data_IF_063083336655
#
_entry.id   IF_063083336655
#
_cell.length_a   1.000
_cell.length_b   1.000
_cell.length_c   1.000
_cell.angle_alpha   90.00
_cell.angle_beta   90.00
_cell.angle_gamma   90.00
#
_symmetry.space_group_name_H-M   'P 1'
#
loop_
_entity.id
_entity.type
_entity.pdbx_description
1 polymer ?
#
# COMPACT_ATOMS: atom_id res chain seq x y z
N UNK A 1 17.80 -1.35 18.07
CA UNK A 1 15.97 -2.11 17.86
C UNK A 1 16.86 -3.76 17.35
N UNK A 2 16.24 -4.85 18.39
CA UNK A 2 16.53 -6.23 18.23
C UNK A 2 16.02 -6.43 16.39
N UNK A 3 17.54 -6.84 15.82
CA UNK A 3 16.99 -7.36 14.40
C UNK A 3 16.21 -8.45 14.04
N UNK A 4 15.06 -8.06 13.75
CA UNK A 4 14.28 -9.37 13.68
C UNK A 4 14.26 -10.18 12.63
N UNK A 5 14.31 -11.57 13.52
CA UNK A 5 15.31 -12.25 12.38
C UNK A 5 14.25 -13.13 11.44
N UNK A 6 14.02 -13.40 10.06
CA UNK A 6 12.96 -13.88 9.50
C UNK A 6 12.31 -15.57 9.84
N UNK A 7 11.20 -15.73 9.93
CA UNK A 7 10.81 -17.09 10.28
C UNK A 7 11.27 -17.92 9.31
N UNK A 8 11.95 -19.29 10.29
CA UNK A 8 12.58 -20.45 9.43
C UNK A 8 11.19 -21.17 8.90
N UNK A 9 11.67 -21.87 8.02
CA UNK A 9 10.28 -23.51 8.07
C UNK A 9 9.82 -23.81 9.58
N UNK A 10 8.48 -23.60 9.46
CA UNK A 10 7.89 -23.69 10.79
C UNK A 10 7.42 -25.11 11.51
N UNK A 11 8.23 -25.66 12.20
CA UNK A 11 7.64 -27.10 12.39
C UNK A 11 6.61 -26.56 14.03
N UNK A 12 5.35 -27.10 14.30
CA UNK A 12 4.73 -26.87 14.95
C UNK A 12 4.72 -28.59 15.40
N UNK A 13 5.07 -29.30 15.62
CA UNK A 13 5.31 -30.57 16.02
C UNK A 13 6.79 -30.75 17.10
N UNK A 14 6.48 -31.10 18.13
CA UNK A 14 7.82 -31.02 19.16
C UNK A 14 7.76 -30.40 20.29
N UNK A 15 8.96 -30.44 21.16
CA UNK A 15 9.41 -29.81 22.42
C UNK A 15 10.17 -27.94 21.87
N UNK A 16 9.25 -27.42 22.17
CA UNK A 16 9.82 -25.71 21.65
C UNK A 16 11.64 -25.43 22.95
N UNK A 17 12.45 -26.21 22.05
CA UNK A 17 13.66 -25.59 23.06
C UNK A 17 14.31 -24.52 21.92
N UNK A 18 14.81 -23.59 22.82
CA UNK A 18 15.65 -22.78 22.20
C UNK A 18 16.60 -21.84 22.87
N UNK A 19 17.84 -22.02 22.20
CA UNK A 19 19.08 -21.06 23.43
C UNK A 19 19.35 -19.94 22.51
N UNK A 20 18.96 -19.47 21.38
CA UNK A 20 19.41 -18.04 21.05
C UNK A 20 18.14 -17.12 20.86
N UNK A 21 18.14 -15.63 20.46
CA UNK A 21 16.75 -15.33 20.12
C UNK A 21 15.92 -15.57 19.25
N UNK A 22 16.94 -15.90 17.77
CA UNK A 22 16.51 -16.53 16.91
C UNK A 22 15.25 -17.42 16.70
N UNK A 23 16.24 -18.62 17.73
CA UNK A 23 15.25 -19.79 18.31
C UNK A 23 13.78 -19.72 19.04
N UNK A 24 14.65 -18.87 19.99
CA UNK A 24 13.24 -18.20 20.96
C UNK A 24 12.00 -17.82 19.87
N UNK A 25 12.19 -16.62 19.12
CA UNK A 25 11.25 -15.73 17.84
C UNK A 25 10.54 -16.96 16.94
N UNK A 26 11.24 -17.85 16.32
CA UNK A 26 10.87 -19.26 15.57
C UNK A 26 10.25 -19.91 16.21
N UNK A 27 10.42 -20.26 17.71
CA UNK A 27 9.54 -21.17 18.51
C UNK A 27 8.32 -20.26 19.01
N UNK A 28 8.46 -19.36 19.18
CA UNK A 28 6.96 -18.17 19.69
C UNK A 28 6.23 -18.22 18.08
N UNK A 29 6.50 -18.48 17.41
CA UNK A 29 5.76 -17.94 16.32
C UNK A 29 4.79 -19.61 15.82
N UNK A 30 5.89 -20.35 15.99
CA UNK A 30 5.35 -22.07 16.08
C UNK A 30 4.31 -22.20 16.94
N UNK A 31 4.34 -21.53 17.77
CA UNK A 31 3.45 -21.63 19.35
C UNK A 31 2.41 -21.19 19.08
N UNK A 32 2.64 -20.08 18.84
CA UNK A 32 1.36 -19.55 17.89
C UNK A 32 0.68 -20.22 16.67
N UNK A 33 1.07 -20.05 15.88
CA UNK A 33 0.65 -21.42 14.53
C UNK A 33 -0.05 -22.49 15.34
N UNK A 34 0.71 -23.13 16.36
CA UNK A 34 0.07 -24.48 17.13
C UNK A 34 -1.32 -24.31 17.58
N UNK A 35 -1.44 -22.77 18.81
CA UNK A 35 -2.64 -22.33 19.27
C UNK A 35 -3.09 -21.74 18.06
N UNK A 36 -3.55 -21.35 16.90
CA UNK A 36 -4.52 -20.91 16.18
C UNK A 36 -4.99 -22.10 15.24
N UNK A 37 -4.07 -23.45 14.70
CA UNK A 37 -4.62 -25.01 14.79
C UNK A 37 -5.29 -25.23 15.65
N UNK A 38 -5.24 -25.33 16.88
CA UNK A 38 -5.95 -25.85 17.91
C UNK A 38 -6.97 -25.08 18.29
N UNK A 39 -7.42 -23.60 18.10
CA UNK A 39 -8.31 -22.61 18.60
C UNK A 39 -9.56 -23.06 17.25
N UNK A 40 -8.92 -23.13 16.07
CA UNK A 40 -9.51 -23.85 14.71
C UNK A 40 -10.29 -24.94 15.12
N UNK A 41 -9.56 -25.82 15.95
CA UNK A 41 -10.17 -27.19 15.83
C UNK A 41 -11.11 -27.30 16.99
N UNK A 42 -11.26 -26.47 17.77
CA UNK A 42 -12.31 -26.59 19.16
C UNK A 42 -13.54 -25.29 19.26
N UNK A 43 -13.18 -24.56 17.50
CA UNK A 43 -14.10 -23.25 17.27
C UNK A 43 -13.50 -21.86 18.07
N UNK A 44 -12.62 -21.88 18.90
CA UNK A 44 -12.60 -20.72 19.90
C UNK A 44 -12.02 -19.81 18.83
N UNK A 45 -12.94 -18.94 17.85
CA UNK A 45 -12.21 -17.58 16.38
C UNK A 45 -11.05 -17.07 17.65
N UNK A 46 -11.59 -16.32 19.06
CA UNK A 46 -10.60 -15.21 18.83
C UNK A 46 -9.42 -15.95 19.72
N UNK A 47 -9.27 -16.90 19.51
CA UNK A 47 -7.66 -17.82 19.96
C UNK A 47 -6.92 -17.31 18.52
N UNK A 48 -7.32 -17.75 17.55
CA UNK A 48 -6.63 -17.80 16.09
C UNK A 48 -6.59 -16.66 15.99
N UNK A 49 -7.50 -15.64 16.14
CA UNK A 49 -7.23 -13.97 15.51
C UNK A 49 -6.11 -13.58 16.45
N UNK A 50 -6.26 -13.82 17.95
CA UNK A 50 -4.98 -13.33 18.67
C UNK A 50 -3.74 -13.56 18.48
N UNK A 51 -3.47 -15.35 18.18
CA UNK A 51 -2.61 -16.09 17.39
C UNK A 51 -2.02 -14.81 15.99
N UNK A 52 -2.80 -14.78 15.11
CA UNK A 52 -2.26 -13.91 14.79
C UNK A 52 -1.68 -12.22 14.82
N UNK A 53 -2.32 -11.36 15.45
CA UNK A 53 -2.01 -10.36 16.08
C UNK A 53 -0.89 -10.52 16.75
N UNK A 54 -0.51 -11.40 17.64
CA UNK A 54 0.87 -11.60 17.79
C UNK A 54 1.74 -11.85 16.84
N UNK A 55 1.57 -12.93 16.02
CA UNK A 55 2.90 -12.95 14.80
C UNK A 55 2.95 -11.99 14.17
N UNK A 56 1.76 -11.19 13.42
CA UNK A 56 1.33 -9.68 12.94
C UNK A 56 2.96 -8.97 13.98
N UNK A 57 2.36 -8.71 15.39
CA UNK A 57 3.54 -7.55 16.31
C UNK A 57 4.41 -8.13 15.99
N UNK A 58 5.09 -9.37 16.13
CA UNK A 58 6.59 -10.35 16.35
C UNK A 58 7.37 -9.59 14.85
N UNK A 59 6.54 -9.21 13.76
CA UNK A 59 7.45 -9.11 12.34
C UNK A 59 7.20 -7.81 12.29
N UNK A 60 6.60 -7.34 12.74
CA UNK A 60 6.11 -5.90 11.91
C UNK A 60 7.76 -4.83 11.59
N UNK A 61 8.61 -5.06 12.11
CA UNK A 61 9.77 -4.54 11.63
C UNK A 61 9.75 -5.09 10.27
N UNK A 62 9.66 -6.21 10.04
CA UNK A 62 9.60 -6.43 8.28
C UNK A 62 8.74 -6.41 7.64
N UNK A 63 7.82 -6.30 8.17
CA UNK A 63 6.32 -5.67 7.46
C UNK A 63 6.81 -4.12 6.54
N UNK A 64 7.74 -3.24 7.93
CA UNK A 64 7.83 -2.08 7.67
C UNK A 64 8.92 -2.18 6.57
N UNK A 65 10.13 -2.75 6.73
CA UNK A 65 11.02 -3.21 5.67
C UNK A 65 10.80 -3.55 4.55
N UNK A 66 9.55 -3.77 3.91
CA UNK A 66 8.64 -4.49 2.89
C UNK A 66 9.65 -5.79 2.77
N UNK A 67 10.15 -6.68 3.76
CA UNK A 67 10.67 -8.13 3.44
C UNK A 67 9.47 -8.97 3.34
N UNK A 68 8.38 -8.68 2.60
CA UNK A 68 7.14 -9.90 2.53
C UNK A 68 7.45 -11.62 2.40
N UNK A 69 8.16 -11.63 1.07
CA UNK A 69 8.97 -13.16 1.12
C UNK A 69 9.18 -13.86 2.21
N UNK A 70 9.92 -13.25 2.52
CA UNK A 70 10.24 -13.49 4.58
C UNK A 70 9.44 -14.13 5.44
N UNK A 71 8.13 -13.51 5.51
CA UNK A 71 7.24 -13.55 6.50
C UNK A 71 6.50 -14.74 5.61
N UNK A 72 6.36 -15.20 4.56
CA UNK A 72 5.06 -16.52 4.27
C UNK A 72 5.54 -17.69 5.25
N UNK A 73 6.41 -18.14 5.87
CA UNK A 73 6.26 -19.06 6.34
C UNK A 73 5.09 -19.03 7.92
N UNK A 74 5.13 -17.84 8.34
CA UNK A 74 4.65 -17.85 9.61
C UNK A 74 3.15 -17.19 9.07
N UNK A 75 2.71 -16.39 7.82
CA UNK A 75 2.01 -15.86 7.66
C UNK A 75 0.92 -16.68 6.71
N UNK A 76 1.22 -17.36 5.93
CA UNK A 76 0.68 -18.29 5.20
C UNK A 76 -0.30 -19.64 5.79
N UNK A 77 0.16 -19.77 6.61
CA UNK A 77 -0.30 -20.78 8.07
C UNK A 77 -1.39 -20.68 8.26
N UNK A 78 -1.12 -19.28 9.03
CA UNK A 78 -1.83 -18.41 9.95
C UNK A 78 -3.07 -18.18 9.20
N UNK A 79 -3.16 -17.61 7.74
CA UNK A 79 -3.76 -16.81 7.30
C UNK A 79 -4.89 -17.84 6.36
N UNK A 80 -4.01 -19.36 5.98
CA UNK A 80 -4.92 -20.34 5.79
C UNK A 80 -6.61 -20.75 7.50
N UNK A 81 -5.48 -20.63 8.85
CA UNK A 81 -6.31 -20.59 9.35
C UNK A 81 -7.26 -19.54 9.77
N UNK A 82 -7.17 -18.39 9.46
CA UNK A 82 -7.99 -16.96 9.91
C UNK A 82 -8.78 -17.16 8.66
N UNK A 83 -9.01 -17.92 7.41
CA UNK A 83 -9.89 -18.36 6.40
C UNK A 83 -10.86 -18.93 6.54
N UNK A 84 -10.45 -19.99 7.66
CA UNK A 84 -11.44 -20.63 8.09
C UNK A 84 -12.61 -20.45 9.10
N UNK A 85 -12.29 -19.17 9.54
CA UNK A 85 -12.94 -18.61 11.13
C UNK A 85 -14.44 -17.86 9.95
N UNK A 86 -15.78 -18.33 10.35
CA UNK A 86 -17.10 -17.07 9.70
C UNK A 86 -16.92 -15.73 9.93
N UNK A 87 -16.61 -15.47 11.32
CA UNK A 87 -16.74 -14.60 12.31
C UNK A 87 -15.33 -14.03 12.26
N UNK A 88 -14.27 -13.75 11.50
CA UNK A 88 -12.71 -13.70 11.54
C UNK A 88 -13.10 -12.13 11.22
N UNK A 89 -12.40 -10.93 12.37
CA UNK A 89 -12.31 -9.63 11.82
C UNK A 89 -11.72 -9.36 10.54
N UNK A 90 -13.16 -8.73 9.85
CA UNK A 90 -12.83 -8.11 8.33
C UNK A 90 -11.23 -7.33 7.69
N UNK A 91 -11.04 -6.44 8.75
CA UNK A 91 -9.92 -5.60 8.99
C UNK A 91 -8.69 -6.80 9.18
N UNK A 92 -8.74 -7.55 9.81
CA UNK A 92 -7.28 -8.58 10.36
C UNK A 92 -7.44 -9.25 8.94
N UNK A 93 -8.51 -10.49 8.66
CA UNK A 93 -8.57 -10.76 7.51
C UNK A 93 -7.94 -10.14 6.43
N UNK A 94 -8.37 -9.07 5.69
CA UNK A 94 -7.64 -8.30 4.79
C UNK A 94 -6.75 -8.00 4.63
N UNK A 95 -6.02 -7.26 5.81
CA UNK A 95 -4.69 -7.30 6.17
C UNK A 95 -3.55 -8.18 6.10
N UNK A 96 -4.01 -9.52 6.56
CA UNK A 96 -3.47 -11.16 6.52
C UNK A 96 -3.32 -11.22 4.80
N UNK A 97 -4.82 -11.41 4.20
CA UNK A 97 -4.27 -11.37 2.82
C UNK A 97 -3.74 -10.35 1.82
N UNK A 98 -3.69 -9.66 2.04
CA UNK A 98 -2.79 -8.88 1.55
C UNK A 98 -1.09 -8.85 1.93
N UNK A 99 -0.94 -9.14 2.89
CA UNK A 99 0.35 -9.29 3.40
C UNK A 99 0.83 -10.55 2.66
N UNK A 100 0.06 -11.66 2.91
CA UNK A 100 0.46 -13.35 2.03
C UNK A 100 1.27 -13.03 0.73
N UNK A 101 -0.16 -12.34 -0.11
CA UNK A 101 -0.51 -11.95 -1.39
C UNK A 101 1.03 -11.28 -1.57
N UNK A 102 1.29 -10.08 -1.45
CA UNK A 102 2.43 -9.27 -1.27
C UNK A 102 3.71 -10.16 -1.02
N UNK A 103 3.93 -11.06 -0.27
CA UNK A 103 5.00 -12.26 -0.21
C UNK A 103 4.81 -13.48 -1.19
N UNK A 104 3.99 -13.73 -1.38
CA UNK A 104 3.79 -14.50 -2.95
C UNK A 104 4.75 -13.91 -3.89
N UNK A 105 4.19 -12.54 -4.27
CA UNK A 105 4.44 -11.43 -5.21
C UNK A 105 6.15 -11.33 -5.20
N UNK A 106 6.40 -10.72 -4.10
CA UNK A 106 8.03 -10.75 -3.82
C UNK A 106 9.17 -12.02 -3.91
N UNK A 107 8.08 -13.26 -3.36
CA UNK A 107 9.07 -14.37 -3.69
C UNK A 107 9.30 -14.89 -5.00
N UNK A 108 8.13 -14.68 -5.93
CA UNK A 108 8.24 -14.32 -7.40
C UNK A 108 9.61 -13.35 -7.87
N UNK A 109 9.35 -12.41 -7.80
CA UNK A 109 10.57 -11.59 -7.98
C UNK A 109 11.27 -11.80 -8.00
N UNK A 110 12.08 -12.32 -6.53
CA UNK A 110 13.15 -12.68 -6.17
C UNK A 110 13.96 -13.54 -7.02
N UNK A 111 13.37 -14.89 -7.52
CA UNK A 111 13.60 -15.90 -8.51
C UNK A 111 14.03 -15.23 -9.71
N UNK A 112 13.40 -13.77 -10.05
CA UNK A 112 14.08 -13.27 -10.92
C UNK A 112 15.49 -12.22 -11.43
N UNK A 113 15.34 -12.44 -9.86
CA UNK A 113 15.97 -11.15 -9.30
C UNK A 113 17.70 -12.30 -9.36
N UNK A 114 17.04 -13.47 -8.88
CA UNK A 114 18.37 -15.07 -8.64
C UNK A 114 19.12 -15.10 -10.01
N UNK A 115 18.77 -15.10 -10.83
CA UNK A 115 18.75 -16.17 -12.53
C UNK A 115 20.70 -15.09 -12.83
N UNK A 116 20.60 -14.54 -12.54
CA UNK A 116 22.26 -13.38 -13.24
C UNK A 116 23.20 -12.31 -11.76
N UNK A 117 22.83 -12.28 -10.71
CA UNK A 117 23.69 -11.56 -9.48
C UNK A 117 24.14 -12.62 -8.64
N UNK A 118 25.44 -11.65 -8.71
CA UNK A 118 25.94 -12.35 -7.02
C UNK A 118 25.40 -12.23 -5.70
N UNK A 119 25.88 -12.85 -4.78
CA UNK A 119 24.89 -12.61 -3.36
C UNK A 119 24.67 -11.58 -2.55
N UNK A 120 26.37 -10.95 -2.75
CA UNK A 120 26.43 -9.27 -2.51
C UNK A 120 26.23 -8.37 -3.00
N UNK A 121 25.80 -8.47 -4.10
CA UNK A 121 24.96 -7.20 -5.10
C UNK A 121 22.96 -7.57 -5.27
N UNK A 122 22.84 -8.50 -4.21
CA UNK A 122 21.25 -8.73 -4.22
C UNK A 122 20.78 -7.77 -3.46
N UNK A 123 19.30 -6.84 -4.55
CA UNK A 123 18.30 -6.35 -3.87
C UNK A 123 17.12 -7.08 -3.65
N UNK A 124 17.04 -7.03 -2.04
CA UNK A 124 15.82 -8.22 -1.49
C UNK A 124 15.12 -6.84 -0.89
N UNK A 125 14.78 -5.92 -1.16
CA UNK A 125 13.72 -4.97 -1.16
C UNK A 125 12.87 -4.99 -1.72
N UNK A 126 11.22 -5.31 -1.52
CA UNK A 126 10.72 -5.44 -2.49
C UNK A 126 10.02 -4.27 -3.17
N UNK A 127 10.01 -3.11 -2.79
CA UNK A 127 9.76 -1.69 -3.05
C UNK A 127 10.68 -1.60 -4.64
N UNK A 128 11.90 -1.76 -4.16
CA UNK A 128 12.86 -2.18 -5.43
C UNK A 128 12.92 -2.96 -6.76
N UNK A 129 12.70 -4.25 -6.14
CA UNK A 129 12.31 -5.65 -6.91
C UNK A 129 11.15 -5.26 -8.17
N UNK A 130 9.95 -4.50 -7.62
CA UNK A 130 9.13 -4.38 -7.81
C UNK A 130 9.18 -2.73 -8.98
N UNK A 131 9.87 -2.06 -8.87
CA UNK A 131 10.50 -0.88 -9.62
C UNK A 131 11.15 -1.73 -11.01
N UNK A 132 12.36 -2.72 -10.34
CA UNK A 132 13.26 -3.12 -11.60
C UNK A 132 12.60 -4.13 -12.42
N UNK A 133 11.56 -4.81 -11.76
CA UNK A 133 10.75 -5.54 -12.85
C UNK A 133 9.46 -5.03 -12.78
N UNK A 134 9.24 -3.94 -13.64
CA UNK A 134 8.19 -3.09 -13.41
C UNK A 134 7.49 -3.48 -14.69
N UNK A 135 8.49 -4.25 -16.22
CA UNK A 135 8.23 -3.98 -16.76
C UNK A 135 7.76 -5.91 -17.23
N UNK A 136 8.51 -7.15 -16.49
CA UNK A 136 8.84 -8.25 -16.17
C UNK A 136 6.97 -9.34 -16.71
N UNK A 137 6.95 -9.81 -16.91
CA UNK A 137 5.85 -10.86 -16.90
C UNK A 137 6.23 -12.19 -17.21
N UNK A 138 5.44 -13.00 -15.98
CA UNK A 138 5.34 -14.60 -15.63
C UNK A 138 4.56 -15.40 -16.91
N UNK A 139 5.05 -15.94 -17.52
CA UNK A 139 4.26 -16.78 -18.60
C UNK A 139 3.86 -17.96 -17.50
N UNK A 140 4.46 -18.29 -16.82
CA UNK A 140 3.65 -19.84 -15.50
C UNK A 140 4.93 -19.03 -14.81
N UNK A 141 3.80 -18.56 -12.64
CA UNK A 141 4.29 -18.62 -11.91
C UNK A 141 3.29 -19.03 -10.64
N UNK A 142 3.39 -20.26 -9.91
CA UNK A 142 2.73 -20.88 -8.97
C UNK A 142 2.30 -19.78 -7.84
N UNK A 143 3.77 -18.96 -7.41
CA UNK A 143 3.71 -18.03 -6.33
C UNK A 143 2.46 -17.03 -6.72
N UNK A 144 2.30 -16.14 -7.92
CA UNK A 144 1.76 -15.49 -8.75
C UNK A 144 0.24 -15.78 -8.27
N UNK A 145 -0.02 -17.37 -9.16
CA UNK A 145 -1.57 -17.42 -8.82
C UNK A 145 -1.60 -17.73 -7.47
N UNK A 146 -0.61 -18.01 -6.75
CA UNK A 146 -1.32 -18.44 -5.19
C UNK A 146 -1.63 -16.63 -4.51
N UNK A 147 -1.33 -16.00 -4.74
CA UNK A 147 -1.44 -14.39 -4.50
C UNK A 147 -2.27 -13.59 -5.20
N UNK A 148 -3.03 -14.36 -6.21
CA UNK A 148 -3.95 -13.64 -7.04
C UNK A 148 -5.34 -15.14 -5.98
N UNK A 149 -5.50 -16.19 -6.11
CA UNK A 149 -6.09 -16.91 -4.98
C UNK A 149 -6.75 -15.91 -4.07
N UNK A 150 -5.51 -15.86 -3.48
CA UNK A 150 -5.46 -14.96 -2.05
C UNK A 150 -6.31 -14.19 -1.62
N UNK A 151 -6.20 -13.11 -2.76
CA UNK A 151 -7.14 -12.36 -3.14
C UNK A 151 -8.44 -12.33 -3.20
N UNK A 152 -8.50 -13.16 -4.33
CA UNK A 152 -9.83 -13.86 -4.67
C UNK A 152 -11.12 -14.13 -2.96
N UNK A 153 -9.90 -15.14 -2.52
CA UNK A 153 -10.98 -15.58 -1.93
C UNK A 153 -11.23 -14.82 -0.71
N UNK A 154 -11.09 -13.75 -0.17
CA UNK A 154 -11.89 -13.29 0.83
C UNK A 154 -12.01 -11.86 0.49
N UNK A 155 -12.74 -11.27 -0.91
CA UNK A 155 -13.17 -10.07 -1.35
C UNK A 155 -14.20 -9.73 -0.81
N UNK A 156 -15.16 -11.14 -0.72
CA UNK A 156 -16.70 -10.86 -0.14
C UNK A 156 -16.62 -10.64 1.70
N UNK A 157 -15.53 -10.84 2.34
CA UNK A 157 -15.44 -11.18 3.47
C UNK A 157 -14.64 -9.90 4.66
N UNK A 158 -14.02 -9.11 3.73
CA UNK A 158 -13.28 -7.87 4.72
C UNK A 158 -14.23 -6.79 4.04
N UNK A 159 -13.54 -5.75 4.70
CA UNK A 159 -13.91 -4.13 4.87
C UNK A 159 -13.99 -3.59 3.40
N UNK A 160 -14.66 -2.32 3.15
CA UNK A 160 -14.44 -1.79 1.86
C UNK A 160 -12.95 -1.54 1.57
N UNK A 161 -11.93 -1.01 3.05
CA UNK A 161 -10.19 -0.57 2.36
C UNK A 161 -9.91 -1.63 1.97
N UNK A 162 -10.07 -2.68 2.51
CA UNK A 162 -9.29 -4.23 2.19
C UNK A 162 -9.70 -4.44 0.85
N UNK A 163 -10.98 -4.53 0.63
CA UNK A 163 -11.94 -4.93 -0.93
C UNK A 163 -10.83 -4.20 -1.73
N UNK A 164 -11.13 -2.89 -1.77
CA UNK A 164 -10.21 -1.78 -3.00
C UNK A 164 -8.91 -2.38 -2.80
N UNK A 165 -7.93 -2.10 -1.72
CA UNK A 165 -6.67 -3.20 -2.05
C UNK A 165 -5.99 -4.04 -2.76
N UNK A 166 -7.03 -5.13 -2.29
CA UNK A 166 -7.09 -6.52 -2.62
C UNK A 166 -7.86 -6.73 -3.91
N UNK A 167 -8.24 -6.05 -4.52
CA UNK A 167 -9.07 -5.98 -5.74
C UNK A 167 -7.41 -5.17 -6.85
N UNK A 168 -6.86 -3.87 -6.41
CA UNK A 168 -5.55 -3.59 -7.18
C UNK A 168 -4.20 -4.66 -7.41
N UNK A 169 -4.27 -4.86 -5.96
CA UNK A 169 -3.52 -6.62 -5.60
C UNK A 169 -3.86 -7.47 -6.83
N UNK A 170 -4.77 -8.00 -6.84
CA UNK A 170 -5.39 -8.77 -7.77
C UNK A 170 -4.91 -8.58 -9.23
N UNK A 171 -5.40 -7.31 -9.80
CA UNK A 171 -4.92 -6.78 -10.99
C UNK A 171 -3.80 -6.47 -11.25
N UNK A 172 -2.80 -5.78 -10.67
CA UNK A 172 -1.60 -6.38 -10.21
C UNK A 172 -1.04 -7.57 -11.04
N UNK A 173 -1.00 -8.68 -10.28
CA UNK A 173 -0.88 -10.06 -10.44
C UNK A 173 -1.48 -10.82 -11.37
N UNK A 174 -2.50 -10.44 -12.22
CA UNK A 174 -2.80 -10.92 -13.67
C UNK A 174 -2.17 -10.11 -14.48
N UNK A 175 -2.14 -9.10 -14.30
CA UNK A 175 -0.84 -8.23 -15.21
C UNK A 175 0.14 -8.89 -15.67
N UNK A 176 0.43 -9.25 -14.44
CA UNK A 176 2.38 -9.87 -14.51
C UNK A 176 2.20 -11.27 -14.93
N UNK A 177 0.96 -11.92 -14.89
CA UNK A 177 0.95 -13.27 -15.08
C UNK A 177 0.44 -13.14 -16.81
N UNK A 178 0.73 -12.15 -17.33
CA UNK A 178 0.36 -12.06 -18.82
C UNK A 178 -1.22 -12.44 -19.30
N UNK A 179 -1.93 -12.50 -18.23
CA UNK A 179 -3.42 -12.60 -18.48
C UNK A 179 -3.87 -11.39 -18.77
N UNK A 180 -4.64 -11.55 -20.21
CA UNK A 180 -5.77 -10.27 -20.38
C UNK A 180 -6.75 -10.25 -19.47
N UNK A 181 -6.82 -8.78 -19.31
CA UNK A 181 -7.62 -8.35 -18.02
C UNK A 181 -9.42 -8.89 -18.27
N UNK A 182 -9.05 -10.24 -17.83
CA UNK A 182 -10.54 -11.04 -17.89
C UNK A 182 -11.29 -11.05 -16.38
N UNK A 183 -10.45 -10.26 -15.22
CA UNK A 183 -11.25 -9.75 -14.15
C UNK A 183 -12.26 -8.55 -15.03
N UNK A 184 -13.33 -9.02 -15.13
CA UNK A 184 -13.90 -7.89 -14.85
C UNK A 184 -14.00 -7.15 -13.80
N UNK A 185 -12.87 -6.27 -13.69
CA UNK A 185 -13.31 -5.29 -12.55
C UNK A 185 -14.57 -4.62 -13.12
N UNK A 186 -15.82 -5.27 -13.25
CA UNK A 186 -17.02 -4.39 -13.15
C UNK A 186 -17.24 -3.45 -12.23
N UNK A 187 -16.96 -1.97 -12.43
CA UNK A 187 -17.94 -0.94 -11.96
C UNK A 187 -17.81 -0.58 -10.55
N UNK A 188 -16.25 -0.69 -10.33
CA UNK A 188 -15.36 -0.17 -9.36
C UNK A 188 -14.64 1.18 -9.98
N UNK A 189 -14.89 2.62 -9.78
CA UNK A 189 -14.27 3.42 -10.51
C UNK A 189 -13.14 3.63 -9.02
N UNK A 190 -12.86 3.33 -8.19
CA UNK A 190 -11.87 3.56 -7.39
C UNK A 190 -10.95 2.24 -7.41
N UNK A 191 -11.23 1.27 -7.60
CA UNK A 191 -10.64 0.42 -7.84
C UNK A 191 -9.76 0.38 -9.17
N UNK A 192 -10.29 1.12 -10.46
CA UNK A 192 -9.80 1.29 -11.54
C UNK A 192 -8.63 2.66 -11.33
N UNK A 193 -9.02 3.32 -10.77
CA UNK A 193 -7.97 4.49 -10.53
C UNK A 193 -6.97 3.86 -9.48
N UNK A 194 -7.34 3.26 -8.22
CA UNK A 194 -5.79 2.65 -7.77
C UNK A 194 -4.57 2.00 -8.58
N UNK A 195 -5.24 1.18 -9.73
CA UNK A 195 -4.56 1.00 -10.83
C UNK A 195 -3.85 1.96 -11.75
N UNK A 196 -4.56 3.25 -12.32
CA UNK A 196 -4.44 3.80 -12.98
C UNK A 196 -2.63 4.90 -11.98
N UNK A 197 -3.01 5.07 -10.98
CA UNK A 197 -1.97 5.68 -9.53
C UNK A 197 -0.36 4.77 -9.81
N UNK A 198 -1.13 3.36 -9.74
CA UNK A 198 0.12 2.37 -9.73
C UNK A 198 1.15 2.74 -11.32
N UNK A 199 0.21 2.72 -12.69
CA UNK A 199 0.20 2.84 -13.58
C UNK A 199 1.41 4.65 -13.86
N UNK A 200 1.33 5.41 -13.45
CA UNK A 200 1.56 6.80 -13.31
C UNK A 200 2.54 7.24 -12.55
N UNK A 201 2.94 6.06 -11.50
CA UNK A 201 4.16 6.19 -10.56
C UNK A 201 5.41 5.40 -11.06
N UNK A 202 4.92 4.91 -12.55
CA UNK A 202 6.43 4.03 -13.19
C UNK A 202 7.06 4.95 -13.26
N UNK A 203 8.56 4.96 -13.28
CA UNK A 203 9.69 5.32 -13.87
C UNK A 203 9.83 5.91 -15.12
N UNK A 204 10.00 6.99 -15.63
CA UNK A 204 10.34 7.38 -16.90
C UNK A 204 9.11 7.73 -17.93
N UNK A 205 7.72 7.55 -17.43
CA UNK A 205 6.60 8.06 -17.72
C UNK A 205 6.91 9.04 -18.69
N UNK A 206 5.95 9.61 -19.42
CA UNK A 206 6.19 11.22 -20.34
C UNK A 206 4.92 11.91 -19.23
N UNK A 207 5.33 13.13 -18.66
CA UNK A 207 4.07 13.97 -18.44
C UNK A 207 3.05 14.21 -18.77
N UNK A 208 2.66 14.66 -20.43
CA UNK A 208 1.59 14.53 -21.14
C UNK A 208 0.90 13.07 -20.80
N UNK A 209 1.62 11.75 -21.39
CA UNK A 209 1.06 10.90 -21.02
C UNK A 209 0.65 10.06 -19.75
N UNK A 210 1.45 10.86 -18.66
CA UNK A 210 0.75 10.80 -17.17
C UNK A 210 -0.62 11.71 -16.93
N UNK A 211 -0.01 12.54 -17.61
CA UNK A 211 -1.31 13.75 -17.49
C UNK A 211 -2.66 13.30 -17.45
N UNK A 212 -2.61 12.04 -18.91
CA UNK A 212 -4.13 12.16 -19.55
C UNK A 212 -4.79 10.91 -18.64
N UNK A 213 -3.80 10.13 -18.18
CA UNK A 213 -4.54 8.93 -17.67
C UNK A 213 -4.86 9.33 -15.91
N UNK A 214 -4.46 10.68 -15.62
CA UNK A 214 -4.49 11.25 -14.26
C UNK A 214 -6.20 12.00 -14.71
N UNK A 215 -6.30 12.50 -15.86
CA UNK A 215 -7.53 13.26 -15.88
C UNK A 215 -8.93 11.48 -16.14
N UNK A 216 -7.99 10.64 -16.77
CA UNK A 216 -9.04 10.10 -16.92
C UNK A 216 -9.39 9.16 -15.49
N UNK A 217 -8.69 8.81 -14.78
CA UNK A 217 -9.00 8.50 -13.54
C UNK A 217 -9.53 9.58 -12.55
N UNK A 218 -9.63 10.69 -12.42
CA UNK A 218 -10.40 11.99 -12.12
C UNK A 218 -12.16 11.57 -12.68
N UNK A 219 -12.13 11.40 -14.00
CA UNK A 219 -13.16 11.54 -14.84
C UNK A 219 -13.92 9.92 -14.18
N UNK A 220 -13.62 9.18 -13.84
CA UNK A 220 -14.04 7.67 -13.33
C UNK A 220 -14.33 8.36 -11.89
N UNK A 221 -13.50 8.84 -10.67
CA UNK A 221 -14.23 9.44 -9.59
C UNK A 221 -15.29 10.51 -9.51
N UNK A 222 -15.30 11.42 -10.67
CA UNK A 222 -16.03 12.60 -11.11
C UNK A 222 -16.87 11.92 -11.99
N UNK A 223 -18.60 11.24 -11.86
CA UNK A 223 -19.27 10.98 -13.11
C UNK A 223 -20.50 11.94 -12.73
N UNK A 224 -20.74 12.60 -14.46
CA UNK A 224 -21.25 13.60 -14.34
C UNK A 224 -22.31 13.47 -13.71
N UNK A 225 -23.05 12.66 -13.76
CA UNK A 225 -24.42 12.13 -13.07
C UNK A 225 -24.31 12.02 -11.77
N UNK A 226 -22.92 12.04 -10.85
CA UNK A 226 -22.93 10.98 -9.45
C UNK A 226 -22.32 11.90 -8.31
N UNK A 227 -22.45 11.55 -7.35
CA UNK A 227 -21.43 12.26 -6.22
C UNK A 227 -20.33 11.35 -6.59
N UNK A 228 -19.09 12.49 -6.03
CA UNK A 228 -17.81 12.38 -6.14
C UNK A 228 -17.65 10.95 -5.55
N UNK A 229 -16.61 9.79 -5.97
CA UNK A 229 -16.31 8.55 -5.78
C UNK A 229 -14.93 8.71 -5.20
N UNK A 230 -14.55 8.00 -4.27
CA UNK A 230 -12.89 7.97 -3.63
C UNK A 230 -13.24 8.29 -3.01
N UNK A 231 -12.23 8.13 -1.54
CA UNK A 231 -11.71 8.75 -0.28
C UNK A 231 -10.80 9.64 -0.16
N UNK A 232 -10.43 10.15 0.85
CA UNK A 232 -9.50 11.32 0.70
C UNK A 232 -7.90 10.46 0.46
N UNK A 233 -8.04 9.32 0.75
CA UNK A 233 -6.57 8.58 0.36
C UNK A 233 -6.46 8.51 -1.00
N UNK A 234 -7.20 8.40 -1.74
CA UNK A 234 -7.61 7.70 -3.34
C UNK A 234 -7.19 9.33 -3.62
N UNK A 235 -7.61 9.82 -3.63
CA UNK A 235 -7.54 11.60 -4.47
C UNK A 235 -6.02 11.78 -3.79
N UNK A 236 -5.20 12.13 -2.80
CA UNK A 236 -4.13 12.41 -2.70
C UNK A 236 -3.39 11.72 -3.42
N UNK A 237 -3.33 10.29 -3.10
CA UNK A 237 -2.28 9.76 -3.78
C UNK A 237 -2.41 9.78 -5.18
N UNK A 238 -3.91 10.14 -6.01
CA UNK A 238 -3.81 10.76 -7.60
C UNK A 238 -3.01 11.44 -7.65
N UNK A 239 -3.18 12.47 -6.69
CA UNK A 239 -2.32 13.83 -6.98
C UNK A 239 -0.95 13.57 -6.66
N UNK A 240 -0.60 13.45 -5.55
CA UNK A 240 1.10 12.92 -5.38
C UNK A 240 1.23 11.66 -6.65
N UNK A 241 1.12 10.96 -6.98
CA UNK A 241 1.50 10.54 -8.47
C UNK A 241 1.74 11.56 -9.56
N UNK A 242 0.45 11.99 -9.75
CA UNK A 242 0.77 12.66 -10.58
C UNK A 242 1.93 14.17 -10.34
N UNK A 243 1.97 14.28 -9.46
CA UNK A 243 2.82 15.45 -8.91
C UNK A 243 4.21 14.71 -9.58
N UNK A 244 4.58 13.62 -8.92
CA UNK A 244 6.02 12.75 -8.89
C UNK A 244 6.49 13.28 -10.46
N UNK A 245 5.29 12.39 -11.23
CA UNK A 245 4.75 12.31 -12.80
C UNK A 245 5.37 13.69 -13.53
N UNK A 246 5.30 14.58 -12.97
CA UNK A 246 5.48 15.94 -13.26
C UNK A 246 4.02 16.45 -14.00
N UNK A 247 2.63 15.87 -13.77
CA UNK A 247 1.84 16.30 -14.42
C UNK A 247 0.52 17.62 -13.54
N UNK A 248 1.60 18.55 -13.45
CA UNK A 248 1.13 19.44 -12.27
C UNK A 248 -0.31 19.91 -12.25
N UNK A 249 -0.62 20.13 -13.56
CA UNK A 249 -2.07 20.52 -13.87
C UNK A 249 -3.00 19.44 -12.74
N UNK A 250 -2.88 18.64 -13.27
CA UNK A 250 -3.57 17.03 -12.78
C UNK A 250 -3.72 17.02 -11.39
N UNK A 251 -2.43 17.24 -11.07
CA UNK A 251 -2.01 16.85 -9.35
C UNK A 251 -2.51 17.89 -8.87
N UNK A 252 -2.92 19.07 -9.27
CA UNK A 252 -3.42 20.21 -8.51
C UNK A 252 -4.74 20.25 -8.48
N UNK A 253 -5.27 19.75 -9.15
CA UNK A 253 -6.96 18.96 -9.18
C UNK A 253 -7.07 17.81 -8.51
N UNK A 254 -6.62 16.94 -8.53
CA UNK A 254 -6.91 15.77 -8.04
C UNK A 254 -6.23 16.19 -6.14
N UNK A 255 -5.45 16.71 -5.97
CA UNK A 255 -5.31 17.26 -4.30
C UNK A 255 -6.56 18.39 -3.82
N UNK A 256 -6.58 19.13 -5.07
CA UNK A 256 -7.92 20.03 -4.37
C UNK A 256 -9.08 19.55 -3.99
N UNK A 257 -9.34 18.53 -4.69
CA UNK A 257 -10.57 17.12 -4.24
C UNK A 257 -10.00 17.06 -2.66
N UNK A 258 -9.15 16.32 -3.04
CA UNK A 258 -8.72 15.64 -1.63
C UNK A 258 -8.84 16.83 -0.24
N UNK A 259 -8.04 18.16 -0.27
CA UNK A 259 -8.69 19.19 0.67
C UNK A 259 -9.66 19.70 0.73
N UNK A 260 -10.67 19.28 -0.39
CA UNK A 260 -12.26 19.58 0.07
C UNK A 260 -12.91 18.51 0.63
N UNK A 261 -12.08 17.08 1.02
CA UNK A 261 -12.43 16.14 1.71
C UNK A 261 -12.21 16.23 3.03
N UNK A 262 -10.85 16.99 3.09
CA UNK A 262 -10.07 17.02 4.44
C UNK A 262 -11.04 17.91 5.33
N UNK A 263 -11.04 19.21 4.60
CA UNK A 263 -12.42 20.03 5.33
C UNK A 263 -13.17 19.96 5.59
N UNK A 264 -13.68 18.62 6.01
CA UNK A 264 -15.08 17.90 6.43
C UNK A 264 -14.58 16.69 7.18
N UNK A 265 -13.37 16.23 7.29
CA UNK A 265 -12.88 15.79 8.57
C UNK A 265 -13.46 16.20 10.05
N UNK A 266 -13.91 15.34 10.99
CA UNK A 266 -14.21 15.28 12.24
C UNK A 266 -12.73 15.53 12.88
N UNK A 267 -13.17 15.91 13.90
CA UNK A 267 -11.50 16.64 14.51
C UNK A 267 -10.89 15.35 15.22
N UNK A 268 -11.61 14.52 16.17
CA UNK A 268 -11.89 13.21 16.13
C UNK A 268 -11.37 11.36 15.02
N UNK A 269 -11.12 12.05 13.94
CA UNK A 269 -10.86 11.33 12.70
C UNK A 269 -9.59 10.73 12.72
N UNK A 270 -9.14 9.29 12.46
CA UNK A 270 -8.10 8.50 12.65
C UNK A 270 -6.70 9.62 12.20
N UNK A 271 -5.76 9.09 13.21
CA UNK A 271 -4.88 9.62 12.59
C UNK A 271 -4.33 9.31 10.78
N UNK A 272 -4.29 8.55 10.44
CA UNK A 272 -4.36 7.78 8.96
C UNK A 272 -4.91 9.01 8.55
N UNK A 273 -6.68 9.27 8.32
CA UNK A 273 -6.90 10.38 7.43
C UNK A 273 -6.36 11.68 7.72
N UNK A 274 -5.63 12.32 8.67
CA UNK A 274 -4.76 13.61 8.80
C UNK A 274 -3.24 13.62 8.23
N UNK A 275 -3.45 12.25 8.19
CA UNK A 275 -1.94 11.98 7.55
C UNK A 275 -1.76 12.13 5.65
N UNK A 276 -2.90 11.43 5.40
CA UNK A 276 -3.33 11.69 3.69
C UNK A 276 -3.46 13.49 3.48
N UNK A 277 -4.65 13.98 4.16
CA UNK A 277 -4.84 15.26 4.03
C UNK A 277 -3.56 16.15 4.36
N UNK A 278 -2.56 15.78 4.98
CA UNK A 278 -1.11 16.75 5.22
C UNK A 278 -0.41 16.13 3.58
N UNK A 279 -0.42 14.85 3.31
CA UNK A 279 0.06 14.70 2.11
C UNK A 279 -0.55 14.99 1.04
N UNK A 280 -2.07 15.39 0.83
CA UNK A 280 -2.35 16.27 -0.65
C UNK A 280 -2.25 17.31 -0.24
N UNK A 281 -1.92 18.12 0.98
CA UNK A 281 -1.83 19.68 1.32
C UNK A 281 -0.25 20.21 0.29
N UNK A 282 0.71 19.15 0.74
CA UNK A 282 2.03 18.95 0.48
C UNK A 282 2.36 18.97 -0.71
N UNK A 283 1.37 17.99 -2.13
CA UNK A 283 1.64 17.91 -3.05
C UNK A 283 0.55 18.83 -3.78
N UNK A 284 -0.33 19.58 -3.48
CA UNK A 284 -0.92 20.79 -3.60
C UNK A 284 -0.03 21.72 -3.90
N UNK A 285 0.45 22.28 -3.09
CA UNK A 285 1.48 23.27 -2.69
C UNK A 285 2.99 22.99 -3.63
N UNK A 286 3.17 21.96 -3.46
CA UNK A 286 4.52 21.92 -4.89
C UNK A 286 4.12 21.83 -6.11
N UNK A 287 3.08 21.36 -6.43
CA UNK A 287 2.08 21.30 -7.69
C UNK A 287 2.18 23.08 -8.44
N UNK A 288 1.39 24.04 -7.04
CA UNK A 288 1.83 25.28 -7.49
C UNK A 288 3.19 26.04 -7.47
N UNK A 289 4.27 26.10 -6.80
CA UNK A 289 5.31 25.96 -7.16
C UNK A 289 5.82 26.11 -8.57
N UNK A 290 5.74 24.57 -9.14
CA UNK A 290 6.12 24.31 -9.95
C UNK A 290 5.40 24.84 -11.22
N UNK A 291 4.34 25.52 -10.66
CA UNK A 291 3.69 26.40 -12.33
C UNK A 291 4.43 27.66 -12.16
N UNK A 292 5.28 27.89 -11.12
CA UNK A 292 6.19 29.37 -11.41
C UNK A 292 6.81 29.66 -12.91
N UNK A 293 6.87 30.72 -13.48
CA UNK A 293 7.92 30.63 -14.58
C UNK A 293 8.46 32.14 -14.62
N UNK A 294 9.04 32.33 -13.64
CA UNK A 294 9.74 33.86 -13.18
C UNK A 294 10.32 34.29 -14.57
N UNK A 295 10.29 33.82 -16.09
CA UNK A 295 10.77 34.41 -17.21
C UNK A 295 9.59 35.06 -17.66
N UNK A 296 8.13 34.83 -17.80
CA UNK A 296 6.87 35.03 -18.37
C UNK A 296 5.72 35.39 -17.76
N UNK A 297 6.57 35.42 -16.55
CA UNK A 297 5.41 35.71 -15.06
C UNK A 297 5.77 37.02 -14.65
N UNK A 298 4.64 38.01 -14.19
CA UNK A 298 5.29 39.05 -13.43
C UNK A 298 5.32 38.95 -12.05
N UNK A 299 6.43 39.82 -11.20
CA UNK A 299 6.79 39.51 -9.63
C UNK A 299 5.43 39.20 -9.14
N UNK A 300 4.06 40.10 -9.19
CA UNK A 300 2.65 39.99 -8.50
C UNK A 300 2.42 38.64 -8.57
N UNK A 301 2.09 38.13 -9.50
CA UNK A 301 1.55 36.48 -10.40
C UNK A 301 2.63 35.61 -9.46
N UNK A 302 3.95 35.45 -9.61
CA UNK A 302 4.65 35.08 -8.95
C UNK A 302 4.66 35.15 -7.21
N UNK A 303 4.61 36.01 -6.58
CA UNK A 303 4.29 36.33 -5.07
C UNK A 303 3.02 35.59 -4.92
N UNK A 304 1.65 35.96 -6.04
CA UNK A 304 0.64 35.17 -5.42
C UNK A 304 0.48 33.82 -5.22
N UNK A 305 1.29 33.04 -6.35
CA UNK A 305 1.69 32.02 -6.40
C UNK A 305 2.29 31.47 -5.50
N UNK A 306 2.86 31.65 -5.01
CA UNK A 306 3.83 31.62 -3.76
C UNK A 306 3.43 31.95 -2.91
N UNK A 307 2.23 32.25 -2.50
CA UNK A 307 1.61 32.65 -1.29
C UNK A 307 0.88 31.85 -1.27
N UNK A 308 -0.03 31.05 -2.51
CA UNK A 308 -0.58 30.03 -2.29
C UNK A 308 -0.35 28.69 -1.65
N UNK A 309 0.88 28.74 -2.25
CA UNK A 309 1.57 27.20 -2.05
C UNK A 309 1.92 27.07 -0.53
N UNK A 310 2.38 28.76 -0.06
CA UNK A 310 2.92 28.64 1.38
C UNK A 310 1.65 28.43 2.33
N UNK A 311 0.52 28.74 2.00
CA UNK A 311 -0.85 28.58 2.31
C UNK A 311 -1.08 26.87 3.10
N UNK A 312 -1.39 26.63 1.87
CA UNK A 312 -1.42 24.65 1.65
C UNK A 312 -0.12 24.36 2.33
N UNK A 313 1.09 24.43 2.72
CA UNK A 313 1.91 23.98 3.48
C UNK A 313 2.27 24.24 5.32
N UNK A 314 1.35 25.08 5.09
CA UNK A 314 1.05 25.95 6.89
C UNK A 314 -0.36 24.55 6.95
N UNK A 315 -1.21 24.19 6.31
CA UNK A 315 -2.34 23.46 6.33
C UNK A 315 -1.80 22.15 6.24
N UNK A 316 -0.73 21.57 5.40
CA UNK A 316 -0.14 20.39 5.60
C UNK A 316 0.87 20.06 6.92
N UNK A 317 0.98 21.08 7.23
CA UNK A 317 1.81 20.90 9.29
C UNK A 317 1.00 21.00 9.81
N UNK A 318 -0.37 21.26 10.02
CA UNK A 318 -0.94 21.69 10.82
C UNK A 318 -1.77 19.59 11.14
N UNK A 319 -1.92 19.18 9.68
CA UNK A 319 -2.45 17.99 9.88
C UNK A 319 -1.45 16.84 9.91
N UNK A 320 0.09 16.96 9.86
CA UNK A 320 0.52 16.38 10.05
C UNK A 320 1.26 16.21 11.56
N UNK A 321 0.71 17.81 12.31
CA UNK A 321 0.64 17.01 13.69
C UNK A 321 -0.32 16.39 14.15
N UNK A 322 -1.75 16.98 13.33
CA UNK A 322 -3.19 15.93 14.03
C UNK A 322 -2.54 14.54 13.75
N UNK A 323 -2.00 14.45 12.96
CA UNK A 323 -1.57 12.56 12.66
C UNK A 323 -0.49 12.00 13.14
N UNK A 324 0.32 12.72 14.22
CA UNK A 324 1.33 12.93 15.26
C UNK A 324 2.37 12.26 14.12
N UNK A 325 2.50 12.84 12.85
CA UNK A 325 3.37 12.35 12.06
C UNK A 325 4.18 13.42 11.70
N UNK A 326 5.38 13.35 12.35
CA UNK A 326 6.92 14.68 11.95
C UNK A 326 6.91 14.70 10.31
N UNK A 327 7.22 13.31 9.94
CA UNK A 327 7.85 13.56 8.45
C UNK A 327 6.74 14.89 7.61
N UNK A 328 5.43 14.59 7.62
CA UNK A 328 4.81 15.70 6.88
C UNK A 328 5.20 17.17 7.49
N UNK A 329 5.47 17.41 9.13
CA UNK A 329 5.49 18.64 9.09
C UNK A 329 7.27 19.26 8.44
N UNK A 330 8.37 18.26 8.78
CA UNK A 330 9.30 18.45 8.42
C UNK A 330 9.21 18.39 7.08
N UNK A 331 8.48 17.62 6.20
CA UNK A 331 8.75 17.82 4.83
C UNK A 331 8.02 19.28 4.25
N UNK A 332 6.81 19.64 5.19
CA UNK A 332 6.31 21.05 4.23
C UNK A 332 6.91 22.42 4.95
N UNK A 333 7.86 22.34 5.82
CA UNK A 333 8.82 22.69 6.67
C UNK A 333 10.36 23.12 5.85
N UNK A 334 10.45 21.91 5.03
CA UNK A 334 11.82 22.06 3.64
C UNK A 334 11.20 22.85 2.59
N UNK A 335 9.34 22.94 2.43
CA UNK A 335 9.10 23.83 0.94
C UNK A 335 9.06 24.88 1.35
N UNK A 336 9.19 25.35 2.43
CA UNK A 336 9.40 26.99 2.70
C UNK A 336 10.70 27.46 1.84
#
# INVERSE_FOLDING_TARGET
>A
GLQSVPPKTIETEGEFIGDTIDELQNTATSAFIKAARLGATVSESWAVMNAASHVWNNYIALTKSHRYAELLPATDPLFAELFKLEDCDPSLLGNFAHLVSSGYEHAALLTVGDVDTAEEERVTDYKTLLEMHASHTFEVSDEINKGIETCKSVLARVDDKNKHRLSAMQARLQVRLGAALDVKVEDDPVAQVWAMIEQVAQPGKEPAAAGEIVSQAMSLLRPEDSEVAGDLEVWARLGDAAYNAKAYGPAIESCKQAVELAAKLDPDAPSQMWYWAGVAECAYGNGIVALIRPEVQDQTAQDALKQKAVEHFVEASKHGRHALRSDIVYYAARCF
#
